data_IF_874566570140
#
_entry.id   IF_874566570140
#
_cell.length_a   1.000
_cell.length_b   1.000
_cell.length_c   1.000
_cell.angle_alpha   90.00
_cell.angle_beta   90.00
_cell.angle_gamma   90.00
#
_symmetry.space_group_name_H-M   'P 1'
#
loop_
_entity.id
_entity.type
_entity.pdbx_description
1 polymer ?
#
# COMPACT_ATOMS: atom_id res chain seq x y z
N UNK A 1 -23.26 17.36 20.85
CA UNK A 1 -22.53 16.92 21.65
C UNK A 1 -21.87 15.93 21.75
N UNK A 2 -20.79 14.80 21.48
CA UNK A 2 -19.52 15.55 20.84
C UNK A 2 -18.86 14.41 20.02
N UNK A 3 -19.64 14.35 18.78
CA UNK A 3 -19.06 13.10 17.66
C UNK A 3 -17.25 14.00 17.48
N UNK A 4 -16.57 13.77 18.36
CA UNK A 4 -14.86 13.67 18.06
C UNK A 4 -14.52 12.71 17.31
N UNK A 5 -14.54 12.84 15.59
CA UNK A 5 -13.92 12.13 14.86
C UNK A 5 -12.85 11.48 15.15
N UNK A 6 -12.67 10.28 15.21
CA UNK A 6 -11.70 8.75 15.78
C UNK A 6 -10.93 9.05 14.51
N UNK A 7 -9.56 10.19 14.55
CA UNK A 7 -8.97 10.19 13.60
C UNK A 7 -7.95 9.05 13.78
N UNK A 8 -7.74 8.27 13.00
CA UNK A 8 -6.15 7.33 13.88
C UNK A 8 -4.96 7.91 14.14
N UNK A 9 -4.55 7.75 15.13
CA UNK A 9 -3.69 8.48 16.30
C UNK A 9 -2.88 7.35 16.45
N UNK A 10 -2.42 6.29 16.09
CA UNK A 10 -1.02 5.59 15.66
C UNK A 10 -0.99 4.50 14.90
N UNK A 11 0.08 4.08 14.66
CA UNK A 11 0.68 2.74 13.49
C UNK A 11 -0.25 1.27 13.86
N UNK A 12 -0.66 1.16 15.40
CA UNK A 12 -1.41 0.25 15.39
C UNK A 12 -2.74 -0.02 14.86
N UNK A 13 -3.06 1.07 14.43
CA UNK A 13 -4.54 1.35 13.48
C UNK A 13 -4.63 1.24 12.53
N UNK A 14 -3.48 1.18 11.63
CA UNK A 14 -3.05 1.21 10.54
C UNK A 14 -2.90 -0.76 10.17
N UNK A 15 -1.71 -0.92 11.11
CA UNK A 15 -1.44 -2.85 10.96
C UNK A 15 -2.61 -3.32 11.18
N UNK A 16 -3.90 -2.59 11.81
CA UNK A 16 -5.18 -3.27 11.99
C UNK A 16 -5.47 -2.94 10.56
N UNK A 17 -6.06 -1.75 9.89
CA UNK A 17 -6.89 -1.77 8.73
C UNK A 17 -6.27 -2.27 7.70
N UNK A 18 -4.99 -2.94 7.66
CA UNK A 18 -4.33 -3.52 6.86
C UNK A 18 -4.17 -4.84 6.61
N UNK A 19 -4.38 -5.67 8.26
CA UNK A 19 -4.57 -6.88 8.39
C UNK A 19 -6.09 -7.20 8.27
N UNK A 20 -7.06 -6.37 8.64
CA UNK A 20 -8.32 -6.29 8.12
C UNK A 20 -9.10 -6.33 6.83
N UNK A 21 -8.42 -5.74 6.32
CA UNK A 21 -8.32 -5.70 4.52
C UNK A 21 -7.87 -6.98 4.08
N UNK A 22 -6.79 -7.55 4.32
CA UNK A 22 -6.05 -8.46 4.11
C UNK A 22 -7.08 -9.75 4.20
N UNK A 23 -7.33 -9.74 5.50
CA UNK A 23 -8.32 -11.10 5.74
C UNK A 23 -9.88 -11.17 5.28
N UNK A 24 -10.65 -9.84 5.52
CA UNK A 24 -11.58 -9.95 5.04
C UNK A 24 -11.82 -9.78 2.84
N UNK A 25 -10.57 -9.48 2.90
CA UNK A 25 -11.15 -9.14 1.13
C UNK A 25 -10.82 -10.40 0.72
N UNK A 26 -11.42 -11.66 0.01
CA UNK A 26 -11.23 -12.80 -0.77
C UNK A 26 -10.18 -12.83 -2.18
N UNK A 27 -8.96 -13.39 -1.88
CA UNK A 27 -8.16 -13.59 -3.02
C UNK A 27 -6.91 -12.68 -2.40
N UNK A 28 -7.01 -11.87 -1.98
CA UNK A 28 -5.69 -11.34 -1.02
C UNK A 28 -4.71 -12.10 -0.83
N UNK A 29 -4.03 -12.25 -1.00
CA UNK A 29 -2.42 -13.20 -0.40
C UNK A 29 -1.96 -12.48 0.53
N UNK A 30 -1.42 -11.09 0.15
CA UNK A 30 -0.35 -10.41 0.91
C UNK A 30 -1.20 -8.51 0.64
N UNK A 31 -0.74 -8.08 1.35
CA UNK A 31 -0.97 -6.30 1.26
C UNK A 31 -0.13 -5.79 2.08
N UNK A 32 0.59 -4.88 1.58
CA UNK A 32 1.74 -3.64 2.03
C UNK A 32 1.40 -2.14 1.58
N UNK A 33 1.72 -1.31 2.74
CA UNK A 33 1.63 0.06 2.30
C UNK A 33 3.34 0.06 2.00
N UNK A 34 3.99 0.94 1.33
CA UNK A 34 5.09 1.13 0.73
C UNK A 34 4.90 2.69 0.90
N UNK A 35 5.95 3.41 0.80
CA UNK A 35 6.47 4.73 0.92
C UNK A 35 7.09 4.71 -0.86
N UNK A 36 6.97 5.98 -1.57
CA UNK A 36 7.47 5.96 -2.88
C UNK A 36 8.73 6.31 -3.31
N UNK A 37 9.66 5.90 -1.82
CA UNK A 37 11.13 5.59 -2.06
C UNK A 37 11.57 4.38 -1.48
N UNK A 38 10.19 3.35 -1.52
CA UNK A 38 10.75 1.96 -1.65
C UNK A 38 10.78 0.87 -0.02
N UNK A 39 10.14 2.39 1.21
CA UNK A 39 10.22 0.54 2.01
C UNK A 39 8.90 0.46 2.36
N UNK A 40 8.68 -0.36 3.05
CA UNK A 40 7.85 -1.28 3.35
C UNK A 40 7.35 -0.02 5.02
N UNK A 41 6.03 0.25 5.06
CA UNK A 41 5.72 1.28 6.24
C UNK A 41 4.90 0.11 6.87
N UNK A 42 3.81 -0.46 6.55
CA UNK A 42 3.01 -1.86 6.93
C UNK A 42 2.75 -2.76 6.42
N UNK A 43 2.94 -3.57 6.81
CA UNK A 43 2.09 -5.30 5.68
C UNK A 43 1.30 -6.09 7.00
N UNK A 44 0.67 -6.72 5.88
CA UNK A 44 -0.48 -7.43 6.38
C UNK A 44 -0.10 -8.59 7.06
N UNK A 45 -0.20 -9.32 8.33
CA UNK A 45 0.28 -10.44 8.82
C UNK A 45 1.66 -10.41 8.98
N UNK A 46 1.85 -11.86 9.53
CA UNK A 46 3.58 -12.14 9.27
C UNK A 46 3.97 -12.18 8.13
N UNK A 47 4.24 -10.93 7.29
CA UNK A 47 5.08 -11.42 6.09
C UNK A 47 6.47 -11.73 6.44
N UNK A 48 7.59 -12.08 5.55
CA UNK A 48 9.02 -12.16 5.96
C UNK A 48 9.82 -10.92 5.45
N UNK A 49 10.19 -10.26 6.03
CA UNK A 49 11.20 -8.86 5.49
C UNK A 49 12.23 -9.61 4.54
N UNK A 50 12.76 -10.48 3.99
CA UNK A 50 13.19 -10.99 2.20
C UNK A 50 12.08 -10.75 1.40
N UNK A 51 10.90 -10.96 1.84
CA UNK A 51 9.95 -10.71 1.03
C UNK A 51 9.79 -9.24 0.49
N UNK A 52 9.35 -8.92 2.14
CA UNK A 52 8.62 -7.17 1.86
C UNK A 52 9.76 -6.23 1.51
N UNK A 53 11.27 -5.97 2.00
CA UNK A 53 11.66 -5.23 1.42
C UNK A 53 12.05 -5.35 -0.22
N UNK A 54 12.10 -6.52 -0.63
CA UNK A 54 11.96 -6.49 -2.07
C UNK A 54 10.85 -5.79 -2.56
N UNK A 55 9.87 -6.58 -2.33
CA UNK A 55 8.84 -6.00 -2.70
C UNK A 55 8.18 -4.57 -2.71
N UNK A 56 8.59 -3.85 -1.66
CA UNK A 56 8.95 -2.11 -1.34
C UNK A 56 9.55 -1.64 -2.25
N UNK A 57 11.20 -1.93 -2.67
CA UNK A 57 12.16 -1.64 -3.56
C UNK A 57 11.72 -1.65 -4.72
N UNK A 58 10.92 -2.92 -5.60
CA UNK A 58 10.49 -3.12 -6.43
C UNK A 58 9.32 -2.07 -7.11
N UNK A 59 8.65 -1.60 -5.77
CA UNK A 59 7.19 -0.95 -6.37
C UNK A 59 8.12 0.38 -6.45
N UNK A 60 8.88 0.65 -6.05
CA UNK A 60 9.65 2.80 -6.12
C UNK A 60 9.95 2.90 -7.51
N UNK A 61 10.51 1.65 -8.18
CA UNK A 61 11.45 1.35 -9.54
C UNK A 61 9.82 1.19 -10.19
N UNK A 62 8.88 0.90 -9.66
CA UNK A 62 7.39 0.90 -10.60
C UNK A 62 6.70 2.10 -10.86
N UNK A 63 6.65 2.59 -9.50
CA UNK A 63 6.40 4.40 -9.23
C UNK A 63 7.02 4.85 -10.25
N UNK A 64 8.14 4.83 -10.51
CA UNK A 64 9.29 5.77 -11.09
C UNK A 64 8.74 5.45 -12.80
N UNK A 65 8.58 4.54 -13.22
CA UNK A 65 8.60 3.98 -14.26
C UNK A 65 6.52 4.58 -14.95
N UNK A 66 5.90 4.26 -13.75
CA UNK A 66 4.58 5.11 -14.23
C UNK A 66 4.90 6.33 -14.16
N UNK A 67 5.11 6.91 -13.24
CA UNK A 67 5.39 8.47 -14.24
C UNK A 67 6.07 9.19 -15.11
N UNK A 68 6.82 8.44 -15.80
CA UNK A 68 7.71 9.00 -16.63
C UNK A 68 6.60 8.34 -18.10
N UNK A 69 6.03 7.31 -18.21
CA UNK A 69 4.73 6.96 -18.99
C UNK A 69 3.65 8.07 -18.95
N UNK A 70 3.39 8.22 -17.14
CA UNK A 70 1.94 9.41 -17.93
C UNK A 70 2.73 10.67 -17.98
N UNK A 71 4.10 11.16 -18.24
CA UNK A 71 4.33 12.29 -18.73
C UNK A 71 4.67 12.25 -20.00
N UNK A 72 4.89 10.68 -20.61
CA UNK A 72 4.70 10.75 -22.42
C UNK A 72 3.61 10.72 -22.63
N UNK A 73 2.40 10.35 -22.11
CA UNK A 73 1.15 10.92 -22.34
C UNK A 73 0.17 12.04 -21.96
N UNK A 74 1.00 13.24 -21.90
CA UNK A 74 0.62 14.14 -20.79
C UNK A 74 -0.81 13.95 -19.67
N UNK A 75 -0.09 13.08 -19.04
CA UNK A 75 -1.22 13.04 -17.71
C UNK A 75 -0.59 13.42 -16.34
N UNK A 76 -1.16 13.56 -15.30
CA UNK A 76 -0.19 14.22 -13.92
C UNK A 76 0.47 12.98 -13.43
N UNK A 77 -0.43 11.94 -13.29
CA UNK A 77 -0.19 10.72 -12.72
C UNK A 77 -0.43 9.25 -12.98
N UNK A 78 -0.16 8.18 -12.51
CA UNK A 78 -0.49 7.02 -12.77
C UNK A 78 -1.03 6.91 -11.38
N UNK A 79 -2.71 6.17 -11.40
CA UNK A 79 -3.23 5.70 -10.67
C UNK A 79 -2.94 4.48 -10.06
N UNK A 80 -2.98 3.70 -10.93
CA UNK A 80 -2.74 2.29 -10.66
C UNK A 80 -1.92 1.55 -11.30
N UNK A 81 -1.35 0.14 -10.77
CA UNK A 81 -0.69 -0.19 -11.91
C UNK A 81 -1.31 -1.87 -11.27
N UNK A 82 -1.62 -2.56 -12.28
CA UNK A 82 -1.67 -3.98 -12.37
C UNK A 82 -0.64 -4.68 -13.25
N UNK A 83 0.08 -5.84 -12.90
CA UNK A 83 0.66 -6.67 -13.38
C UNK A 83 -0.02 -8.04 -13.32
N UNK A 84 -0.16 -9.00 -14.43
CA UNK A 84 -0.73 -10.52 -14.83
C UNK A 84 0.60 -11.48 -14.10
N UNK A 85 0.60 -12.67 -13.48
CA UNK A 85 1.43 -13.48 -13.67
C UNK A 85 0.67 -14.42 -13.43
N UNK A 86 1.01 -15.82 -14.11
CA UNK A 86 -0.18 -17.05 -14.07
C UNK A 86 -0.19 -17.21 -12.55
N UNK A 87 0.62 -17.06 -11.19
CA UNK A 87 -0.11 -17.65 -10.11
C UNK A 87 -1.07 -16.27 -9.57
N UNK A 88 -1.47 -15.42 -10.33
CA UNK A 88 -2.08 -14.28 -9.84
C UNK A 88 -1.86 -13.31 -10.41
N UNK A 89 -1.59 -12.09 -9.27
CA UNK A 89 -2.16 -10.52 -9.90
C UNK A 89 -1.12 -10.38 -9.00
N UNK A 90 -0.54 -8.61 -9.54
CA UNK A 90 0.34 -7.99 -8.51
C UNK A 90 -0.43 -6.77 -8.62
N UNK A 91 -0.85 -5.88 -7.99
CA UNK A 91 -1.60 -4.46 -8.23
C UNK A 91 -1.30 -3.42 -6.83
N UNK A 92 -1.57 -2.42 -7.39
CA UNK A 92 -0.41 -1.02 -6.69
C UNK A 92 -1.50 0.11 -6.89
N UNK A 93 -1.89 0.58 -5.94
CA UNK A 93 -2.48 2.16 -5.91
C UNK A 93 -2.36 2.99 -5.37
N UNK A 94 -1.71 4.02 -5.84
CA UNK A 94 -1.49 5.28 -5.28
C UNK A 94 -2.14 6.02 -4.33
N UNK A 95 -1.06 6.08 -2.74
CA UNK A 95 -2.22 6.51 -1.51
C UNK A 95 -1.33 7.97 -0.97
N UNK A 96 -1.83 9.38 -2.40
CA UNK A 96 -1.66 10.87 -2.38
C UNK A 96 -0.22 10.55 -3.08
N UNK A 97 1.03 11.33 -2.65
CA UNK A 97 2.06 11.85 -3.03
C UNK A 97 3.63 10.44 -2.76
N UNK A 98 2.96 10.20 -1.46
CA UNK A 98 3.94 9.39 -0.57
C UNK A 98 4.24 8.24 -0.15
N UNK A 99 2.92 7.50 -0.66
CA UNK A 99 2.47 6.41 -0.40
C UNK A 99 1.95 5.27 -1.37
N UNK A 100 2.12 4.20 -1.46
CA UNK A 100 1.16 3.22 -1.95
C UNK A 100 0.62 2.32 -1.49
N UNK A 101 -0.36 1.41 -1.90
CA UNK A 101 -0.96 0.56 -1.32
C UNK A 101 -0.60 -1.12 -3.01
N UNK A 102 0.37 -1.75 -2.30
CA UNK A 102 0.91 -2.65 -3.17
C UNK A 102 0.14 -4.07 -2.99
N UNK A 103 -0.60 -4.86 -3.42
CA UNK A 103 -1.50 -6.20 -2.99
C UNK A 103 -1.47 -7.32 -4.09
N UNK A 104 -1.08 -8.35 -3.70
CA UNK A 104 -0.72 -9.48 -4.22
C UNK A 104 -1.86 -10.51 -3.93
N UNK A 105 -2.29 -11.09 -5.01
CA UNK A 105 -3.67 -11.58 -5.72
C UNK A 105 -3.94 -12.85 -6.18
N UNK A 106 -4.31 -13.83 -5.54
CA UNK A 106 -4.28 -15.46 -5.88
C UNK A 106 -5.38 -15.23 -7.24
N UNK A 107 -4.48 -16.26 -8.41
CA UNK A 107 -5.05 -16.89 -9.53
C UNK A 107 -6.73 -16.49 -9.23
N UNK A 108 -7.30 -16.82 -10.14
CA UNK A 108 -8.71 -17.09 -10.03
C UNK A 108 -9.72 -16.13 -9.19
N UNK A 109 -9.28 -15.51 -8.21
CA UNK A 109 -10.08 -14.09 -7.69
C UNK A 109 -10.82 -12.95 -8.53
N UNK A 110 -11.79 -12.56 -7.77
CA UNK A 110 -12.43 -11.56 -8.86
C UNK A 110 -12.04 -10.42 -7.90
N UNK A 111 -10.70 -9.85 -9.56
CA UNK A 111 -10.11 -8.25 -9.29
C UNK A 111 -10.80 -7.05 -9.19
N UNK A 112 -12.18 -7.15 -9.43
CA UNK A 112 -13.19 -6.11 -8.94
C UNK A 112 -13.17 -5.71 -8.19
N UNK A 113 -13.71 -7.22 -7.39
CA UNK A 113 -13.76 -7.07 -5.56
C UNK A 113 -12.71 -6.24 -5.27
N UNK A 114 -11.68 -7.10 -5.22
CA UNK A 114 -10.32 -6.59 -5.02
C UNK A 114 -10.02 -4.97 -4.99
N UNK A 115 -10.05 -4.27 -6.11
CA UNK A 115 -10.04 -3.45 -6.75
C UNK A 115 -11.02 -2.10 -6.00
N UNK A 116 -12.09 -2.61 -5.76
CA UNK A 116 -13.31 -1.87 -5.21
C UNK A 116 -12.49 -1.88 -3.35
N UNK A 117 -12.14 -3.01 -2.66
CA UNK A 117 -12.07 -2.76 -1.54
C UNK A 117 -10.53 -1.85 -1.37
N UNK A 118 -9.24 -2.17 -2.15
CA UNK A 118 -8.04 -1.35 -2.04
C UNK A 118 -8.64 0.46 -2.24
N UNK A 119 -9.82 0.70 -3.02
CA UNK A 119 -10.25 2.17 -3.19
C UNK A 119 -10.50 2.16 -1.77
N UNK A 120 -11.48 1.64 -1.24
CA UNK A 120 -11.87 2.05 -0.19
C UNK A 120 -10.99 2.06 1.44
N UNK A 121 -9.73 1.22 1.57
CA UNK A 121 -9.03 1.42 2.11
C UNK A 121 -8.09 2.70 1.79
N UNK A 122 -7.75 2.70 0.53
CA UNK A 122 -7.39 4.52 0.03
C UNK A 122 -7.93 5.37 0.37
N UNK A 123 -9.26 5.55 0.46
CA UNK A 123 -9.53 6.55 0.96
C UNK A 123 -9.74 6.87 2.83
N UNK A 124 -9.76 5.63 3.12
CA UNK A 124 -9.24 5.41 4.50
C UNK A 124 -8.38 5.81 5.02
N UNK A 125 -7.34 5.39 4.52
CA UNK A 125 -5.53 5.57 4.76
C UNK A 125 -5.80 7.24 4.34
N UNK A 126 -6.02 7.36 3.59
CA UNK A 126 -5.47 9.28 3.09
C UNK A 126 -6.14 10.21 3.51
N UNK A 127 -7.23 9.77 4.44
CA UNK A 127 -7.66 11.11 5.57
C UNK A 127 -6.48 11.07 6.92
N UNK A 128 -5.77 9.64 7.04
CA UNK A 128 -5.25 9.56 8.28
C UNK A 128 -3.98 9.65 8.40
N UNK A 129 -2.85 9.50 6.88
CA UNK A 129 -1.83 9.62 6.54
C UNK A 129 -1.27 10.94 6.44
N UNK A 130 -1.38 11.72 7.68
CA UNK A 130 -0.69 13.03 7.81
C UNK A 130 0.68 13.40 7.39
N UNK A 131 1.00 14.10 6.73
CA UNK A 131 2.92 14.39 6.95
C UNK A 131 3.43 13.91 7.74
N UNK A 132 3.09 14.37 9.32
CA UNK A 132 3.38 13.43 10.73
C UNK A 132 3.83 12.10 10.42
N UNK A 133 2.93 11.54 10.51
CA UNK A 133 2.53 10.30 10.72
C UNK A 133 3.63 9.67 9.46
N UNK A 134 3.79 10.30 8.41
CA UNK A 134 4.73 9.76 7.06
C UNK A 134 6.24 9.54 8.12
N UNK A 135 6.01 10.66 8.63
CA UNK A 135 7.77 10.52 9.25
C UNK A 135 7.58 9.77 10.14
N UNK A 136 6.78 9.42 11.01
CA UNK A 136 7.19 8.89 11.89
C UNK A 136 7.08 7.22 11.75
N UNK A 137 6.30 6.59 10.65
CA UNK A 137 6.43 5.22 9.75
C UNK A 137 7.77 5.24 9.59
N UNK A 138 8.65 5.98 8.25
CA UNK A 138 9.67 6.40 8.08
C UNK A 138 10.20 6.20 9.36
N UNK A 139 10.60 6.89 10.07
CA UNK A 139 11.68 6.74 11.21
C UNK A 139 11.74 5.21 11.87
N UNK A 140 10.32 4.82 11.87
CA UNK A 140 10.57 3.15 12.27
C UNK A 140 10.57 2.16 11.25
N UNK A 141 10.55 2.50 9.81
CA UNK A 141 10.95 1.35 8.85
C UNK A 141 12.54 1.91 8.93
N UNK A 142 13.15 2.77 9.22
CA UNK A 142 14.47 2.67 9.46
C UNK A 142 15.32 2.08 10.42
N UNK A 143 14.48 2.23 11.72
CA UNK A 143 14.77 1.87 13.04
C UNK A 143 15.02 -0.03 13.17
N UNK A 144 14.13 -0.45 11.89
CA UNK A 144 14.35 -2.11 11.96
C UNK A 144 15.61 -2.25 11.04
N UNK A 145 16.36 -1.92 10.64
CA UNK A 145 16.98 -2.50 9.34
C UNK A 145 18.38 -2.64 10.26
N UNK A 146 18.49 -2.70 11.62
CA UNK A 146 19.94 -3.11 12.24
C UNK A 146 19.75 -4.16 12.83
N UNK A 147 20.90 -5.05 12.54
CA UNK A 147 20.91 -6.92 12.83
C UNK A 147 21.28 -6.81 14.91
#
# INVERSE_FOLDING_TARGET
MNSASDQPRNIDEFDWLINDFATSTPGVAHALIVSSDGLPLITSGPMPNDIADPLAAMTSGLISLSHNIANQVDEDRCDQIMLKFPAGHFLFMGIGTLAGLAVLVREGSNLGVVAHRMTQLVESVGHVLTPQMRDDLRSLSAGRSVP
#
